data_IF_190606618661
#
_entry.id   IF_190606618661
#
_cell.length_a   1.000
_cell.length_b   1.000
_cell.length_c   1.000
_cell.angle_alpha   90.00
_cell.angle_beta   90.00
_cell.angle_gamma   90.00
#
_symmetry.space_group_name_H-M   'P 1'
#
loop_
_entity.id
_entity.type
_entity.pdbx_description
1 polymer ?
#
# COMPACT_ATOMS: atom_id res chain seq x y z
N UNK A 1 -16.61 -22.49 -6.87
CA UNK A 1 -16.36 -21.90 -6.11
C UNK A 1 -15.68 -20.60 -6.67
N UNK A 2 -16.00 -19.33 -6.91
CA UNK A 2 -15.37 -18.14 -7.17
C UNK A 2 -14.56 -17.39 -6.43
N UNK A 3 -13.11 -17.13 -7.42
CA UNK A 3 -12.23 -16.71 -5.98
C UNK A 3 -12.86 -15.63 -5.50
N UNK A 4 -12.12 -15.93 -3.75
CA UNK A 4 -12.69 -14.42 -2.98
C UNK A 4 -12.22 -13.08 -3.24
N UNK A 5 -11.39 -12.95 -4.42
CA UNK A 5 -11.17 -11.50 -5.12
C UNK A 5 -12.20 -11.18 -5.77
N UNK A 6 -12.70 -12.28 -6.77
CA UNK A 6 -13.90 -11.71 -7.34
C UNK A 6 -15.16 -10.91 -6.30
N UNK A 7 -15.60 -12.47 -5.18
CA UNK A 7 -16.52 -11.73 -4.41
C UNK A 7 -16.42 -10.57 -3.95
N UNK A 8 -15.05 -10.14 -3.47
CA UNK A 8 -14.42 -8.74 -2.87
C UNK A 8 -14.86 -7.65 -3.78
N UNK A 9 -14.52 -7.90 -4.95
CA UNK A 9 -15.05 -6.54 -5.72
C UNK A 9 -16.69 -6.60 -6.54
N UNK A 10 -17.41 -7.91 -6.44
CA UNK A 10 -18.61 -7.88 -6.51
C UNK A 10 -19.25 -7.01 -5.76
N UNK A 11 -19.02 -7.39 -4.33
CA UNK A 11 -19.45 -6.55 -3.07
C UNK A 11 -19.86 -5.49 -2.90
N UNK A 12 -18.26 -5.14 -3.13
CA UNK A 12 -17.80 -3.61 -3.25
C UNK A 12 -18.17 -2.74 -4.10
N UNK A 13 -18.75 -3.34 -5.54
CA UNK A 13 -19.63 -2.71 -6.45
C UNK A 13 -20.77 -2.34 -6.34
N UNK A 14 -21.57 -3.84 -5.67
CA UNK A 14 -23.21 -3.96 -4.98
C UNK A 14 -23.24 -2.79 -3.63
N UNK A 15 -22.35 -2.59 -2.89
CA UNK A 15 -22.34 -1.64 -1.82
C UNK A 15 -21.72 0.11 -2.52
N UNK A 16 -21.22 -0.08 -3.38
CA UNK A 16 -21.05 1.38 -4.00
C UNK A 16 -22.36 1.65 -4.88
N UNK A 17 -23.12 0.73 -5.64
CA UNK A 17 -24.72 0.73 -5.88
C UNK A 17 -25.65 1.34 -4.91
N UNK A 18 -25.75 0.52 -3.61
CA UNK A 18 -26.64 0.91 -2.95
C UNK A 18 -25.53 0.88 -1.08
N UNK A 19 -25.34 1.82 -0.74
CA UNK A 19 -24.58 1.84 0.30
C UNK A 19 -25.37 1.92 1.46
N UNK A 20 -26.91 1.58 1.09
CA UNK A 20 -27.39 1.56 2.47
C UNK A 20 -27.55 0.18 3.36
N UNK A 21 -27.13 -0.67 2.25
CA UNK A 21 -26.75 -2.15 3.00
C UNK A 21 -25.43 -2.39 3.80
N UNK A 22 -24.25 -1.67 3.44
CA UNK A 22 -23.69 -1.03 4.63
C UNK A 22 -23.69 -0.70 5.62
N UNK A 23 -24.81 0.26 6.08
CA UNK A 23 -24.89 0.71 7.29
C UNK A 23 -25.93 -0.31 7.91
N UNK A 24 -26.67 -0.75 7.18
CA UNK A 24 -27.66 -2.10 7.59
C UNK A 24 -26.94 -3.25 8.33
N UNK A 25 -25.34 -3.40 7.54
CA UNK A 25 -24.71 -4.70 7.89
C UNK A 25 -25.49 -5.70 7.26
N UNK A 26 -25.60 -5.44 5.81
CA UNK A 26 -26.18 -6.63 5.45
C UNK A 26 -25.37 -7.41 4.26
N UNK A 27 -24.51 -6.71 4.49
CA UNK A 27 -23.35 -7.59 3.32
C UNK A 27 -22.33 -8.56 3.68
N UNK A 28 -22.45 -9.50 3.86
CA UNK A 28 -21.33 -10.38 4.42
C UNK A 28 -20.12 -10.55 3.17
N UNK A 29 -18.55 -9.49 3.83
CA UNK A 29 -17.66 -9.89 2.65
C UNK A 29 -16.94 -11.23 2.65
N UNK A 30 -17.17 -12.10 3.83
CA UNK A 30 -16.38 -13.55 3.71
C UNK A 30 -17.15 -14.55 4.61
N UNK A 31 -17.32 -15.37 4.16
CA UNK A 31 -18.66 -16.87 4.58
C UNK A 31 -17.65 -17.14 5.99
N UNK A 32 -18.90 -16.72 6.60
CA UNK A 32 -18.01 -17.44 7.97
C UNK A 32 -19.16 -16.69 9.12
N UNK A 33 -19.04 -17.19 10.31
CA UNK A 33 -20.24 -17.18 11.32
C UNK A 33 -20.10 -15.38 11.72
N UNK A 34 -21.42 -15.25 11.89
CA UNK A 34 -21.93 -13.94 11.95
C UNK A 34 -21.38 -14.01 13.63
N UNK A 35 -20.30 -12.34 13.60
CA UNK A 35 -20.12 -12.24 15.02
C UNK A 35 -21.25 -11.98 15.78
N UNK A 36 -21.54 -12.06 17.11
CA UNK A 36 -22.40 -11.68 17.75
C UNK A 36 -22.71 -9.73 18.40
N UNK A 37 -23.79 -9.43 17.51
CA UNK A 37 -23.71 -7.92 18.30
C UNK A 37 -23.11 -7.34 19.38
N UNK A 38 -22.54 -6.73 19.59
CA UNK A 38 -21.72 -6.18 20.72
C UNK A 38 -22.96 -4.73 20.84
N UNK A 39 -23.33 -4.45 21.88
CA UNK A 39 -23.71 -3.01 22.48
C UNK A 39 -23.28 -1.60 21.65
N UNK A 40 -22.13 -1.26 21.31
CA UNK A 40 -21.18 -0.54 20.82
C UNK A 40 -21.50 -0.81 19.30
N UNK A 41 -21.95 -2.10 18.41
CA UNK A 41 -22.08 -2.47 16.99
C UNK A 41 -23.86 -2.02 17.30
N UNK A 42 -24.04 -2.05 17.81
CA UNK A 42 -25.96 -1.86 18.05
C UNK A 42 -25.90 -0.59 17.80
N UNK A 43 -25.40 0.18 18.31
CA UNK A 43 -25.52 2.16 18.41
C UNK A 43 -25.06 2.20 17.19
N UNK A 44 -23.80 1.58 16.52
CA UNK A 44 -23.18 2.39 15.07
C UNK A 44 -24.10 1.80 14.29
N UNK A 45 -24.99 0.69 14.15
CA UNK A 45 -25.75 1.15 13.04
C UNK A 45 -27.06 1.07 13.25
N UNK A 46 -27.62 1.72 14.41
CA UNK A 46 -28.86 2.69 14.20
C UNK A 46 -28.87 3.88 13.11
N UNK A 47 -30.08 3.60 12.85
CA UNK A 47 -30.69 4.68 11.94
C UNK A 47 -30.59 6.39 12.47
N UNK A 48 -29.51 7.27 11.42
CA UNK A 48 -29.63 8.30 11.83
C UNK A 48 -29.81 9.33 11.07
N UNK A 49 -30.60 9.81 10.73
CA UNK A 49 -31.06 10.92 9.27
C UNK A 49 -30.08 12.31 9.18
N UNK A 50 -29.43 12.75 10.07
CA UNK A 50 -28.49 13.57 10.00
C UNK A 50 -27.02 13.11 9.72
N UNK A 51 -26.79 12.13 9.86
CA UNK A 51 -25.85 11.75 9.30
C UNK A 51 -24.94 10.33 8.48
N UNK A 52 -26.55 9.73 8.31
CA UNK A 52 -26.48 9.19 6.98
C UNK A 52 -26.20 9.36 5.68
N UNK A 53 -26.76 10.52 5.58
CA UNK A 53 -26.22 11.02 3.72
C UNK A 53 -24.94 11.70 3.70
N UNK A 54 -24.11 12.12 5.00
CA UNK A 54 -22.75 12.64 4.79
C UNK A 54 -21.99 10.99 4.83
N UNK A 55 -22.03 10.12 5.84
CA UNK A 55 -21.54 9.05 5.30
C UNK A 55 -21.85 8.22 4.38
N UNK A 56 -23.15 7.92 3.42
CA UNK A 56 -22.82 7.60 2.38
C UNK A 56 -22.03 7.84 1.14
N UNK A 57 -21.92 9.14 1.29
CA UNK A 57 -21.20 9.46 0.28
C UNK A 57 -19.40 9.66 0.50
N UNK A 58 -19.57 9.31 1.88
CA UNK A 58 -18.25 8.50 2.54
C UNK A 58 -17.59 7.47 2.01
N UNK A 59 -18.90 6.41 2.10
CA UNK A 59 -18.88 5.01 2.18
C UNK A 59 -18.61 4.88 0.57
N UNK A 60 -19.15 5.82 -0.11
CA UNK A 60 -19.46 5.56 -2.14
C UNK A 60 -17.88 5.78 -2.17
N UNK A 61 -17.23 6.84 -1.57
CA UNK A 61 -15.78 7.52 -2.15
C UNK A 61 -14.64 6.30 -1.62
N UNK A 62 -14.98 5.84 -0.26
CA UNK A 62 -14.43 5.09 0.20
C UNK A 62 -14.52 3.38 -0.85
N UNK A 63 -15.33 2.98 -0.69
CA UNK A 63 -15.48 1.42 -1.66
C UNK A 63 -14.38 1.98 -3.22
N UNK A 64 -15.47 3.16 -3.69
CA UNK A 64 -14.20 3.49 -5.08
C UNK A 64 -12.75 2.94 -4.92
N UNK A 65 -12.10 3.38 -4.13
CA UNK A 65 -10.61 3.20 -3.74
C UNK A 65 -10.60 2.11 -2.74
N UNK A 66 -11.03 1.74 -2.20
CA UNK A 66 -10.76 -0.37 -2.02
C UNK A 66 -11.23 -0.90 -3.53
N UNK A 67 -11.78 -0.72 -4.24
CA UNK A 67 -12.06 -1.36 -5.33
C UNK A 67 -10.89 -1.06 -6.35
N UNK A 68 -10.19 -0.05 -5.88
CA UNK A 68 -9.45 0.73 -7.42
C UNK A 68 -7.95 -0.22 -6.80
N UNK A 69 -8.04 -0.43 -5.54
CA UNK A 69 -6.46 -0.73 -4.93
C UNK A 69 -6.53 -2.22 -5.04
N UNK A 70 -8.02 -3.25 -4.91
CA UNK A 70 -8.18 -4.37 -4.82
C UNK A 70 -7.80 -4.63 -6.17
N UNK A 71 -8.26 -4.28 -6.90
CA UNK A 71 -7.87 -4.16 -8.90
C UNK A 71 -6.37 -4.12 -8.76
N UNK A 72 -5.56 -3.06 -8.12
CA UNK A 72 -4.43 -2.84 -8.69
C UNK A 72 -3.78 -4.09 -8.03
N UNK A 73 -4.09 -4.86 -6.78
CA UNK A 73 -3.42 -5.40 -5.44
C UNK A 73 -3.60 -7.28 -6.41
N UNK A 74 -4.26 -7.67 -6.96
CA UNK A 74 -4.87 -8.74 -7.57
C UNK A 74 -5.18 -8.73 -9.09
N UNK A 75 -4.13 -7.61 -9.78
CA UNK A 75 -4.55 -7.63 -11.24
C UNK A 75 -3.96 -8.75 -11.86
N UNK A 76 -2.80 -9.52 -11.22
CA UNK A 76 -2.68 -10.85 -12.18
C UNK A 76 -3.31 -11.75 -11.61
N UNK A 77 -4.34 -12.02 -10.62
CA UNK A 77 -5.12 -13.01 -10.67
C UNK A 77 -6.66 -12.61 -11.08
N UNK A 78 -6.88 -11.63 -11.51
CA UNK A 78 -8.58 -11.56 -12.28
C UNK A 78 -8.82 -11.25 -13.35
N UNK A 79 -10.10 -11.41 -14.16
CA UNK A 79 -9.79 -11.90 -15.27
C UNK A 79 -9.21 -10.79 -16.04
N UNK A 80 -8.23 -11.18 -17.21
CA UNK A 80 -6.96 -10.89 -17.83
C UNK A 80 -5.88 -10.92 -17.19
N UNK A 81 -5.58 -11.23 -16.07
CA UNK A 81 -4.43 -11.70 -15.37
C UNK A 81 -3.85 -12.72 -15.68
N UNK A 82 -2.08 -12.77 -15.35
CA UNK A 82 -1.46 -13.77 -15.79
C UNK A 82 -2.06 -15.23 -15.16
N UNK A 83 -1.98 -14.95 -14.19
CA UNK A 83 -2.51 -15.92 -13.36
C UNK A 83 -4.34 -16.60 -13.46
N UNK A 84 -4.60 -15.92 -13.48
CA UNK A 84 -6.29 -16.23 -13.85
C UNK A 84 -6.57 -17.44 -14.58
N UNK A 85 -5.89 -17.65 -15.51
CA UNK A 85 -5.93 -19.12 -16.25
C UNK A 85 -4.38 -19.79 -16.45
N UNK A 86 -4.11 -19.76 -15.55
CA UNK A 86 -2.26 -20.88 -15.45
C UNK A 86 -2.17 -22.15 -16.35
N UNK A 87 -1.03 -21.55 -17.48
CA UNK A 87 -0.89 -22.61 -18.21
C UNK A 87 -0.71 -23.98 -17.72
N UNK A 88 -0.20 -25.31 -18.37
CA UNK A 88 0.24 -26.09 -17.55
C UNK A 88 1.64 -25.90 -17.09
N UNK A 89 2.64 -25.37 -17.75
CA UNK A 89 3.66 -25.25 -17.34
C UNK A 89 4.00 -24.47 -16.23
N UNK A 90 3.50 -23.76 -16.09
CA UNK A 90 3.07 -22.61 -14.79
C UNK A 90 2.71 -23.57 -13.38
N UNK A 91 1.64 -24.66 -13.89
CA UNK A 91 1.45 -25.63 -12.82
C UNK A 91 2.27 -26.54 -12.27
N UNK A 92 2.96 -27.01 -13.48
CA UNK A 92 4.33 -27.53 -13.05
C UNK A 92 4.98 -27.33 -12.20
N UNK A 93 5.59 -26.21 -12.68
CA UNK A 93 6.59 -25.41 -11.69
C UNK A 93 6.28 -25.22 -10.27
N UNK A 94 4.95 -24.62 -10.53
CA UNK A 94 4.17 -24.44 -8.59
C UNK A 94 4.12 -25.81 -7.81
N UNK A 95 4.06 -26.67 -8.58
CA UNK A 95 3.80 -27.98 -7.87
C UNK A 95 4.42 -28.12 -6.45
N UNK A 96 6.13 -27.93 -6.31
CA UNK A 96 6.65 -27.69 -5.35
C UNK A 96 6.43 -26.72 -4.29
N UNK A 97 5.91 -25.77 -4.61
CA UNK A 97 5.50 -24.60 -3.82
C UNK A 97 4.17 -25.17 -2.53
N UNK A 98 4.11 -25.10 -1.72
CA UNK A 98 2.97 -25.30 -0.77
C UNK A 98 1.77 -24.71 -1.07
N UNK A 99 0.52 -25.27 -0.78
CA UNK A 99 -0.39 -24.75 -1.15
C UNK A 99 -1.08 -23.36 -0.36
N UNK A 100 -0.01 -23.67 1.20
CA UNK A 100 -0.81 -23.10 2.07
C UNK A 100 0.88 -21.80 2.60
N UNK A 101 0.42 -20.89 3.11
CA UNK A 101 1.55 -19.84 3.28
C UNK A 101 2.59 -20.20 4.86
N UNK A 102 2.36 -21.31 5.36
CA UNK A 102 2.74 -21.54 6.80
C UNK A 102 3.61 -21.36 6.65
N UNK A 103 4.37 -21.98 5.86
CA UNK A 103 5.99 -22.09 5.74
C UNK A 103 7.14 -20.38 5.72
N UNK A 104 5.91 -19.47 5.37
CA UNK A 104 6.01 -18.07 5.04
C UNK A 104 5.79 -17.52 6.41
N UNK A 105 4.91 -18.04 7.69
CA UNK A 105 4.29 -17.70 8.44
C UNK A 105 5.35 -18.27 9.33
N UNK A 106 5.78 -19.30 9.84
CA UNK A 106 6.98 -19.79 10.45
C UNK A 106 8.22 -19.16 10.18
N UNK A 107 8.56 -18.82 8.80
CA UNK A 107 9.75 -17.92 8.78
C UNK A 107 9.82 -16.32 9.37
N UNK A 108 8.56 -16.05 9.40
CA UNK A 108 8.61 -14.68 9.94
C UNK A 108 8.69 -14.45 11.61
N UNK A 109 7.86 -15.62 12.20
CA UNK A 109 7.16 -15.77 13.66
C UNK A 109 8.99 -16.36 13.95
N UNK A 110 9.71 -16.56 13.34
CA UNK A 110 11.34 -17.48 13.44
C UNK A 110 11.64 -15.99 13.04
N UNK A 111 11.96 -15.11 12.88
CA UNK A 111 12.91 -13.69 12.58
C UNK A 111 12.03 -12.59 13.98
N UNK A 112 10.97 -12.77 14.02
CA UNK A 112 10.61 -11.91 14.76
C UNK A 112 10.96 -12.82 16.41
N UNK A 113 11.00 -13.53 16.93
CA UNK A 113 11.38 -14.20 17.88
C UNK A 113 12.63 -13.65 18.22
N UNK A 114 14.07 -14.20 16.53
CA UNK A 114 15.30 -13.55 17.10
C UNK A 114 15.52 -12.33 16.65
N UNK A 115 14.85 -11.35 16.77
CA UNK A 115 14.63 -9.88 16.98
C UNK A 115 14.53 -9.39 18.28
N UNK A 116 13.66 -9.73 18.43
CA UNK A 116 13.52 -10.03 20.21
C UNK A 116 14.50 -10.09 21.12
N UNK A 117 14.68 -11.44 20.28
CA UNK A 117 15.96 -12.12 21.64
C UNK A 117 17.38 -11.09 21.40
N UNK A 118 17.65 -10.84 20.50
CA UNK A 118 19.03 -10.04 20.02
C UNK A 118 18.76 -8.98 19.03
N UNK A 119 17.99 -7.76 20.33
CA UNK A 119 17.78 -6.70 19.26
C UNK A 119 18.60 -5.67 18.80
N UNK A 120 19.98 -5.73 19.36
CA UNK A 120 21.78 -5.60 19.30
C UNK A 120 22.45 -5.90 18.02
N UNK A 121 21.50 -6.88 17.25
CA UNK A 121 21.97 -7.76 15.98
C UNK A 121 21.92 -7.20 15.09
N UNK A 122 22.26 -7.54 14.05
CA UNK A 122 22.62 -6.75 13.18
C UNK A 122 21.28 -7.68 12.25
N UNK A 123 20.46 -7.28 11.53
CA UNK A 123 19.37 -7.81 10.39
C UNK A 123 20.14 -9.04 9.30
N UNK A 124 21.25 -8.54 8.89
CA UNK A 124 21.89 -9.48 8.38
C UNK A 124 22.23 -10.77 9.01
N UNK A 125 22.81 -10.79 10.28
CA UNK A 125 23.53 -11.67 11.02
C UNK A 125 22.10 -12.41 11.59
N UNK A 126 21.02 -12.04 11.67
CA UNK A 126 19.47 -12.77 12.17
C UNK A 126 19.15 -13.57 10.86
N UNK A 127 19.55 -12.81 9.70
CA UNK A 127 18.49 -13.47 8.10
C UNK A 127 20.03 -14.70 7.98
N UNK A 128 21.03 -14.39 8.19
CA UNK A 128 22.29 -15.26 7.85
C UNK A 128 21.67 -16.79 8.37
N UNK A 129 21.77 -16.66 10.19
CA UNK A 129 21.51 -17.70 10.94
C UNK A 129 19.94 -18.56 10.42
N UNK A 130 18.83 -17.82 10.20
CA UNK A 130 17.76 -17.88 9.58
C UNK A 130 17.81 -19.07 8.68
N UNK A 131 18.91 -18.35 7.67
CA UNK A 131 18.95 -19.46 6.40
C UNK A 131 19.93 -20.57 6.80
N UNK A 132 20.60 -20.04 7.82
CA UNK A 132 21.29 -21.74 7.90
C UNK A 132 20.90 -22.69 8.44
N UNK A 133 19.75 -22.79 9.41
CA UNK A 133 18.83 -23.14 10.20
C UNK A 133 18.13 -23.77 9.26
N UNK A 134 17.17 -23.22 8.35
CA UNK A 134 16.30 -23.54 7.63
C UNK A 134 16.46 -24.29 6.73
N UNK A 135 17.72 -24.07 5.37
CA UNK A 135 18.72 -24.59 4.68
C UNK A 135 19.18 -25.64 5.02
N UNK A 136 19.42 -26.66 6.21
CA UNK A 136 19.99 -27.68 6.94
C UNK A 136 21.37 -27.25 6.31
N UNK A 137 21.99 -26.34 6.31
CA UNK A 137 23.45 -25.89 5.99
C UNK A 137 24.21 -26.49 6.75
N UNK A 138 23.90 -26.79 7.83
CA UNK A 138 25.26 -27.48 8.79
C UNK A 138 24.79 -28.96 8.63
N UNK A 139 23.87 -29.49 8.36
CA UNK A 139 23.41 -31.20 7.85
C UNK A 139 24.43 -31.19 6.50
N UNK A 140 23.83 -30.61 5.54
CA UNK A 140 24.87 -30.32 4.64
C UNK A 140 26.24 -30.25 4.09
N UNK A 141 27.00 -28.87 5.24
CA UNK A 141 28.00 -29.14 5.55
C UNK A 141 28.58 -30.09 5.99
N UNK A 142 28.42 -31.40 6.32
CA UNK A 142 28.82 -32.44 7.23
C UNK A 142 28.96 -33.36 6.34
N UNK A 143 28.42 -33.38 5.38
CA UNK A 143 28.65 -34.37 4.35
C UNK A 143 29.49 -34.38 3.23
N UNK A 144 30.08 -32.88 2.71
CA UNK A 144 30.93 -32.73 2.65
C UNK A 144 32.41 -33.17 3.15
N UNK A 145 33.65 -33.35 2.28
CA UNK A 145 34.79 -33.66 2.73
C UNK A 145 35.52 -32.38 3.63
N UNK A 146 36.74 -32.39 4.54
CA UNK A 146 36.81 -31.57 4.78
C UNK A 146 37.83 -30.32 4.58
N UNK A 147 38.98 -31.10 3.26
CA UNK A 147 39.12 -30.22 2.13
C UNK A 147 38.38 -29.15 1.45
N UNK A 148 37.00 -29.54 1.21
CA UNK A 148 36.03 -28.74 0.49
C UNK A 148 35.45 -27.75 1.37
N UNK A 149 34.82 -28.26 2.85
CA UNK A 149 34.55 -27.39 3.86
C UNK A 149 35.74 -26.02 4.04
N UNK A 150 36.48 -26.47 3.98
CA UNK A 150 37.61 -25.11 4.37
C UNK A 150 37.29 -24.34 3.08
N UNK A 151 37.38 -24.75 2.18
CA UNK A 151 37.51 -23.93 1.06
C UNK A 151 36.00 -23.22 0.89
N UNK A 152 35.11 -23.88 0.88
CA UNK A 152 33.41 -23.36 0.80
C UNK A 152 33.22 -22.52 1.88
N UNK A 153 33.96 -22.38 3.26
CA UNK A 153 34.07 -21.35 4.37
C UNK A 153 34.99 -20.04 4.17
N UNK A 154 35.80 -20.37 3.74
CA UNK A 154 36.89 -19.67 3.23
C UNK A 154 36.61 -18.84 1.88
N UNK A 155 35.78 -18.98 0.76
CA UNK A 155 35.27 -18.49 -0.15
C UNK A 155 34.16 -17.59 0.38
N UNK A 156 32.99 -17.88 1.07
CA UNK A 156 32.13 -17.49 1.35
C UNK A 156 32.48 -16.05 3.12
N UNK A 157 33.56 -16.05 3.32
CA UNK A 157 34.10 -15.70 4.27
C UNK A 157 35.31 -14.29 3.07
N UNK A 158 35.89 -14.56 2.34
CA UNK A 158 36.49 -13.74 1.01
C UNK A 158 34.94 -12.50 0.70
N UNK A 159 34.06 -13.69 -0.20
CA UNK A 159 33.04 -12.88 -0.70
C UNK A 159 32.35 -11.90 0.52
N UNK A 160 32.29 -12.40 1.43
CA UNK A 160 31.48 -11.14 2.87
C UNK A 160 32.16 -9.83 2.47
N UNK A 161 32.73 -9.81 2.75
CA UNK A 161 33.59 -8.07 2.29
C UNK A 161 32.96 -7.32 1.05
N UNK A 162 33.13 -8.30 -0.11
CA UNK A 162 32.56 -7.52 -1.08
C UNK A 162 31.01 -7.41 -0.99
N UNK A 163 30.23 -8.32 -0.55
CA UNK A 163 28.49 -7.96 0.13
C UNK A 163 28.82 -6.91 0.89
N UNK A 164 29.47 -7.06 1.85
CA UNK A 164 28.86 -5.39 2.39
C UNK A 164 29.15 -4.41 2.26
N UNK A 165 30.40 -4.08 1.61
CA UNK A 165 30.36 -2.79 0.58
C UNK A 165 29.31 -2.71 -0.50
N UNK A 166 28.66 -3.64 -1.28
CA UNK A 166 27.81 -3.49 -2.34
C UNK A 166 26.77 -3.34 -1.64
N UNK A 167 26.25 -3.47 -0.27
CA UNK A 167 25.21 -3.21 0.22
C UNK A 167 25.28 -1.68 0.70
N UNK A 168 26.15 -1.57 1.38
CA UNK A 168 26.76 -0.06 1.60
C UNK A 168 26.32 0.85 0.71
N UNK A 169 27.08 0.72 -0.41
CA UNK A 169 26.87 1.38 -1.73
C UNK A 169 25.33 0.84 -2.38
N UNK A 170 24.55 0.58 -2.25
CA UNK A 170 23.24 0.57 -2.58
C UNK A 170 22.50 1.08 -1.51
N UNK A 171 22.80 1.30 -0.19
CA UNK A 171 22.20 2.02 0.58
C UNK A 171 22.44 3.60 0.45
N UNK A 172 23.76 3.83 0.03
CA UNK A 172 24.04 5.91 0.15
C UNK A 172 23.26 5.97 -1.40
N UNK A 173 22.96 5.28 -2.35
CA UNK A 173 22.20 5.59 -3.70
C UNK A 173 20.23 5.08 -3.61
N UNK A 174 20.00 4.90 -2.62
CA UNK A 174 18.45 4.97 -2.25
C UNK A 174 18.70 5.55 -1.02
N UNK A 175 19.46 6.32 -0.21
CA UNK A 175 19.31 7.37 0.41
C UNK A 175 19.54 8.73 -0.47
N UNK A 176 20.50 8.85 -1.65
CA UNK A 176 20.57 9.60 -2.21
C UNK A 176 19.24 10.04 -3.29
N UNK A 177 18.53 8.49 -3.58
CA UNK A 177 17.07 9.26 -4.67
C UNK A 177 16.30 9.28 -3.61
N UNK A 178 16.10 9.60 -2.33
CA UNK A 178 15.02 9.73 -1.27
C UNK A 178 15.16 10.97 -0.99
N UNK A 179 16.86 11.68 -0.70
CA UNK A 179 16.72 13.13 -0.77
C UNK A 179 16.18 13.67 -2.02
N UNK A 180 16.31 13.24 -3.15
CA UNK A 180 16.39 13.77 -4.73
C UNK A 180 14.56 14.43 -4.47
N UNK A 181 14.23 12.78 -4.47
CA UNK A 181 12.31 13.12 -4.25
C UNK A 181 12.03 14.02 -3.24
N UNK A 182 12.49 14.12 -2.00
CA UNK A 182 12.09 15.06 -1.16
C UNK A 182 12.44 16.42 -1.60
N UNK A 183 13.55 16.71 -2.32
CA UNK A 183 13.88 18.07 -2.72
C UNK A 183 12.98 18.88 -3.99
N UNK A 184 12.59 17.73 -4.78
CA UNK A 184 11.65 17.75 -5.87
C UNK A 184 10.44 18.13 -5.74
N UNK A 185 9.94 17.76 -4.85
CA UNK A 185 8.34 17.75 -3.94
C UNK A 185 8.60 18.98 -3.29
N UNK A 186 9.35 19.57 -2.67
CA UNK A 186 9.76 20.84 -2.20
C UNK A 186 9.69 21.72 -2.88
N UNK A 187 10.42 21.37 -4.49
CA UNK A 187 10.26 22.42 -5.38
C UNK A 187 9.15 22.38 -6.13
N UNK A 188 8.50 21.73 -6.23
CA UNK A 188 7.07 21.54 -6.67
C UNK A 188 5.88 22.32 -5.57
N UNK A 189 6.10 21.88 -4.35
CA UNK A 189 5.59 22.75 -3.19
C UNK A 189 5.96 24.22 -3.53
N UNK A 190 6.80 24.58 -3.61
CA UNK A 190 7.04 26.30 -3.57
C UNK A 190 6.57 26.50 -5.24
N UNK A 191 6.63 25.90 -5.89
CA UNK A 191 6.13 26.42 -7.02
C UNK A 191 4.50 27.22 -7.53
N UNK A 192 3.62 25.84 -6.46
CA UNK A 192 2.39 25.70 -6.23
C UNK A 192 2.21 27.45 -5.46
N UNK A 193 2.95 27.17 -4.49
CA UNK A 193 2.44 28.36 -3.57
C UNK A 193 2.76 29.87 -4.19
N UNK A 194 3.96 30.12 -4.80
CA UNK A 194 4.86 31.19 -5.18
C UNK A 194 3.37 31.14 -6.64
N UNK A 195 2.93 30.24 -7.51
CA UNK A 195 1.73 30.74 -8.31
C UNK A 195 0.43 30.79 -7.60
N UNK A 196 0.04 30.48 -6.61
CA UNK A 196 -0.77 30.84 -5.69
C UNK A 196 -1.15 32.73 -5.27
N UNK A 197 -0.01 32.60 -4.59
CA UNK A 197 0.21 33.87 -4.22
C UNK A 197 0.68 35.06 -5.43
N UNK A 198 1.41 34.64 -6.32
CA UNK A 198 1.14 35.41 -7.68
C UNK A 198 -0.26 35.81 -8.34
N UNK A 199 -1.15 34.69 -8.19
CA UNK A 199 -2.94 34.99 -8.64
C UNK A 199 -3.63 35.49 -7.60
N UNK A 200 -3.11 35.29 -6.31
CA UNK A 200 -3.81 36.43 -5.46
C UNK A 200 -3.30 38.14 -5.07
N UNK A 201 -1.89 37.93 -6.05
CA UNK A 201 -1.54 39.34 -6.27
C UNK A 201 -2.50 40.17 -7.24
N UNK A 202 -2.53 39.35 -8.57
CA UNK A 202 -3.10 39.55 -9.45
C UNK A 202 -4.44 39.70 -9.23
N UNK A 203 -5.53 38.83 -8.49
CA UNK A 203 -6.79 39.61 -8.44
C UNK A 203 -6.96 40.41 -7.25
N UNK A 204 -5.82 41.25 -6.37
CA UNK A 204 -5.44 42.46 -5.54
C UNK A 204 -5.79 43.32 -6.94
N UNK A 205 -4.59 43.39 -7.49
CA UNK A 205 -4.46 44.52 -8.44
C UNK A 205 -5.90 44.79 -9.29
N UNK A 206 -6.37 43.44 -9.84
CA UNK A 206 -7.20 43.82 -10.22
C UNK A 206 -8.72 44.52 -9.52
N UNK A 207 -8.80 43.79 -8.52
CA UNK A 207 -9.63 44.54 -7.43
C UNK A 207 -9.38 46.31 -7.10
N UNK A 208 -7.99 46.12 -7.28
CA UNK A 208 -7.72 48.31 -7.19
C UNK A 208 -8.10 48.30 -8.37
N UNK A 209 -7.75 48.03 -9.82
CA UNK A 209 -8.02 48.82 -11.22
C UNK A 209 -9.58 48.81 -11.38
N UNK A 210 -10.57 47.55 -10.81
CA UNK A 210 -11.88 48.01 -10.70
C UNK A 210 -12.59 48.58 -9.78
N UNK A 211 -11.37 49.54 -8.95
CA UNK A 211 -11.97 50.11 -7.60
C UNK A 211 -13.01 49.38 -6.59
N UNK A 212 -12.73 49.88 -5.27
CA UNK A 212 -13.43 49.52 -4.33
C UNK A 212 -14.88 50.30 -4.57
N UNK A 213 -16.28 49.41 -5.02
CA UNK A 213 -17.48 49.66 -5.17
C UNK A 213 -17.95 50.94 -4.38
N UNK A 214 -17.75 52.31 -4.65
CA UNK A 214 -18.04 53.55 -3.93
C UNK A 214 -19.11 53.85 -4.01
N UNK A 215 -19.45 53.70 -5.79
CA UNK A 215 -20.45 54.28 -6.62
C UNK A 215 -21.61 53.14 -6.62
N UNK A 216 -22.86 52.86 -6.70
CA UNK A 216 -23.66 52.25 -7.17
C UNK A 216 -23.70 52.62 -8.98
N UNK A 217 -23.37 53.43 -9.69
CA UNK A 217 -23.51 52.75 -11.02
C UNK A 217 -22.24 52.54 -12.01
N UNK A 218 -20.96 52.96 -10.86
CA UNK A 218 -20.01 51.43 -11.47
C UNK A 218 -20.41 50.54 -11.39
N UNK A 219 -21.28 50.11 -10.51
CA UNK A 219 -21.72 48.17 -10.32
C UNK A 219 -22.49 48.11 -11.48
N UNK A 220 -23.26 48.71 -11.67
CA UNK A 220 -24.09 48.74 -13.21
C UNK A 220 -23.66 48.70 -14.30
N UNK A 221 -22.80 49.27 -14.71
CA UNK A 221 -21.83 49.39 -16.01
C UNK A 221 -21.38 48.41 -15.89
N UNK A 222 -20.59 47.89 -14.62
CA UNK A 222 -19.18 46.89 -15.09
C UNK A 222 -20.39 45.20 -14.96
N UNK A 223 -21.46 44.87 -14.57
CA UNK A 223 -22.23 43.84 -13.96
C UNK A 223 -22.69 43.68 -16.17
N UNK A 224 -22.83 44.60 -16.50
CA UNK A 224 -22.98 44.71 -18.10
C UNK A 224 -22.40 44.25 -18.73
N UNK A 225 -20.81 44.36 -18.10
CA UNK A 225 -19.53 43.59 -19.42
C UNK A 225 -19.44 42.49 -19.09
N UNK A 226 -19.97 41.70 -18.25
CA UNK A 226 -19.77 40.26 -17.68
C UNK A 226 -20.72 39.23 -18.01
N UNK A 227 -22.05 39.84 -18.65
CA UNK A 227 -23.14 39.31 -18.85
C UNK A 227 -23.60 39.29 -20.80
N UNK A 228 -22.37 39.70 -21.31
CA UNK A 228 -22.22 39.60 -22.98
C UNK A 228 -20.82 38.28 -23.16
#
# INVERSE_FOLDING_TARGET
MEPIFQLLIQILETAYENPPFLLQNTLQLLPGPTLPLDPVTEILFKPSFSLDAATESFLKRFCIKLMEKSKSLFKDFLPSGKFFEPSDNSMESTKSCPSNNISVERVFGQLDAELKRAPHCSLRTVESKLLYKNNKTAEWLKEKKESEKGEIINEAGRNNSKFINFSKLKQKKLHENRLKIIEERKKTKTKREEKKRLTKCKMLKDLETIGIWKNQKIIEENIGKFLN
#
